data_IF_491815628354
#
_entry.id   IF_491815628354
#
_cell.length_a   1.000
_cell.length_b   1.000
_cell.length_c   1.000
_cell.angle_alpha   90.00
_cell.angle_beta   90.00
_cell.angle_gamma   90.00
#
_symmetry.space_group_name_H-M   'P 1'
#
loop_
_entity.id
_entity.type
_entity.pdbx_description
1 polymer ?
#
# COMPACT_ATOMS: atom_id res chain seq x y z
N UNK A 1 -8.31 -10.75 -13.04
CA UNK A 1 -8.33 -9.10 -13.45
C UNK A 1 -9.90 -8.89 -14.21
N UNK A 2 -10.24 -7.99 -13.52
CA UNK A 2 -12.04 -7.34 -14.04
C UNK A 2 -11.94 -6.49 -15.00
N UNK A 3 -12.98 -7.04 -15.88
CA UNK A 3 -13.25 -6.65 -17.52
C UNK A 3 -14.51 -5.81 -17.41
N UNK A 4 -14.65 -5.23 -18.66
CA UNK A 4 -16.09 -4.40 -18.41
C UNK A 4 -17.16 -5.18 -19.01
N UNK A 5 -16.94 -7.08 -18.98
CA UNK A 5 -18.25 -7.76 -19.19
C UNK A 5 -18.62 -7.62 -17.86
N UNK A 6 -17.62 -7.96 -16.59
CA UNK A 6 -18.17 -8.34 -15.78
C UNK A 6 -19.25 -7.49 -15.22
N UNK A 7 -18.63 -6.16 -14.66
CA UNK A 7 -19.49 -4.93 -14.27
C UNK A 7 -21.17 -5.00 -14.99
N UNK A 8 -20.96 -5.11 -16.41
CA UNK A 8 -22.06 -5.13 -17.10
C UNK A 8 -23.40 -6.27 -16.76
N UNK A 9 -22.43 -7.38 -16.26
CA UNK A 9 -23.39 -8.47 -15.80
C UNK A 9 -23.88 -8.44 -14.84
N UNK A 10 -23.04 -7.77 -13.93
CA UNK A 10 -23.44 -7.32 -12.02
C UNK A 10 -25.02 -6.32 -12.44
N UNK A 11 -24.69 -5.48 -13.08
CA UNK A 11 -25.39 -4.11 -13.16
C UNK A 11 -27.02 -4.64 -14.09
N UNK A 12 -27.15 -5.97 -14.23
CA UNK A 12 -28.39 -6.73 -15.18
C UNK A 12 -29.23 -7.28 -13.68
N UNK A 13 -28.53 -7.88 -12.59
CA UNK A 13 -29.13 -8.75 -11.83
C UNK A 13 -30.26 -7.72 -10.97
N UNK A 14 -31.43 -8.49 -11.15
CA UNK A 14 -32.66 -7.70 -10.73
C UNK A 14 -32.42 -8.28 -9.08
N UNK A 15 -32.20 -9.44 -9.01
CA UNK A 15 -31.65 -9.58 -7.36
C UNK A 15 -30.52 -10.63 -7.30
N UNK A 16 -29.29 -9.42 -7.11
CA UNK A 16 -27.98 -10.21 -6.70
C UNK A 16 -27.95 -10.85 -5.36
N UNK A 17 -27.66 -12.20 -5.74
CA UNK A 17 -26.32 -12.73 -4.37
C UNK A 17 -26.23 -12.20 -3.21
N UNK A 18 -26.34 -11.87 -2.03
CA UNK A 18 -26.39 -11.43 -0.96
C UNK A 18 -25.23 -11.23 -0.49
N UNK A 19 -23.51 -12.01 -1.28
CA UNK A 19 -22.13 -12.18 -1.35
C UNK A 19 -21.94 -10.46 -2.11
N UNK A 20 -22.66 -10.64 -3.14
CA UNK A 20 -22.11 -9.66 -4.32
C UNK A 20 -23.09 -8.37 -3.93
N UNK A 21 -23.95 -7.91 -3.19
CA UNK A 21 -24.22 -7.09 -2.46
C UNK A 21 -23.26 -6.45 -1.63
N UNK A 22 -22.46 -7.17 -0.79
CA UNK A 22 -21.64 -7.18 0.49
C UNK A 22 -20.04 -6.66 -0.25
N UNK A 23 -20.55 -7.51 -1.39
CA UNK A 23 -18.69 -6.63 -2.26
C UNK A 23 -19.24 -5.38 -2.86
N UNK A 24 -19.89 -5.01 -3.48
CA UNK A 24 -20.56 -3.55 -3.41
C UNK A 24 -20.27 -2.72 -2.43
N UNK A 25 -20.70 -2.77 -1.34
CA UNK A 25 -20.70 -2.18 0.16
C UNK A 25 -19.37 -1.54 0.66
N UNK A 26 -18.51 -2.50 0.26
CA UNK A 26 -16.81 -2.51 0.65
C UNK A 26 -16.65 -1.38 -0.54
N UNK A 27 -16.92 -1.72 -1.98
CA UNK A 27 -16.47 -0.68 -2.97
C UNK A 27 -17.19 0.81 -2.85
N UNK A 28 -18.34 1.12 -2.40
CA UNK A 28 -18.71 2.13 -2.05
C UNK A 28 -17.95 2.69 -0.50
N UNK A 29 -17.60 2.19 0.30
CA UNK A 29 -16.88 2.20 1.77
C UNK A 29 -15.57 3.25 0.91
N UNK A 30 -14.51 2.16 0.01
CA UNK A 30 -13.62 2.83 -0.20
C UNK A 30 -13.69 3.64 -1.22
N UNK A 31 -14.62 3.97 -2.05
CA UNK A 31 -15.06 5.23 -2.77
C UNK A 31 -15.61 6.29 -2.22
N UNK A 32 -15.82 6.19 -0.79
CA UNK A 32 -16.45 7.59 0.39
C UNK A 32 -17.86 7.86 -0.02
N UNK A 33 -18.54 6.81 -0.79
CA UNK A 33 -19.98 7.09 -1.36
C UNK A 33 -21.05 6.48 0.06
N UNK A 34 -22.14 7.36 -0.47
CA UNK A 34 -23.20 7.25 0.78
C UNK A 34 -23.85 5.86 0.99
N UNK A 35 -23.59 5.51 1.88
CA UNK A 35 -24.37 3.63 1.97
C UNK A 35 -25.78 4.28 2.71
N UNK A 36 -26.44 3.22 2.27
CA UNK A 36 -27.58 3.46 2.75
C UNK A 36 -28.21 3.56 4.38
N UNK A 37 -29.33 3.21 4.67
CA UNK A 37 -29.33 3.12 6.17
C UNK A 37 -28.92 1.60 6.77
N UNK A 38 -27.96 1.66 7.63
CA UNK A 38 -27.35 0.31 8.47
C UNK A 38 -28.73 -0.10 8.96
N UNK A 39 -29.31 -1.01 8.61
CA UNK A 39 -30.71 -2.54 9.53
C UNK A 39 -29.79 -3.53 9.35
N UNK A 40 -30.21 -3.86 10.54
CA UNK A 40 -29.83 -5.23 10.58
C UNK A 40 -30.60 -5.93 9.84
N UNK A 41 -29.94 -7.54 8.98
CA UNK A 41 -30.57 -8.01 8.49
C UNK A 41 -31.03 -9.59 9.22
N UNK A 42 -31.57 -9.76 9.64
CA UNK A 42 -31.96 -10.85 10.85
C UNK A 42 -31.95 -12.49 10.32
N UNK A 43 -32.16 -12.51 8.76
CA UNK A 43 -32.09 -13.50 8.17
C UNK A 43 -30.53 -13.77 7.54
N UNK A 44 -29.45 -12.78 7.71
CA UNK A 44 -28.42 -13.06 7.37
C UNK A 44 -27.51 -12.89 8.42
N UNK A 45 -28.22 -12.66 9.64
CA UNK A 45 -27.27 -12.20 10.92
C UNK A 45 -26.46 -10.94 10.79
N UNK A 46 -26.17 -10.21 9.59
CA UNK A 46 -25.67 -9.11 9.41
C UNK A 46 -26.33 -8.24 8.98
N UNK A 47 -25.88 -6.82 8.03
CA UNK A 47 -26.09 -5.95 7.54
C UNK A 47 -27.27 -6.04 6.09
N UNK A 48 -28.54 -4.78 6.72
CA UNK A 48 -28.93 -4.84 4.89
C UNK A 48 -27.75 -3.97 4.05
N UNK A 49 -27.69 -4.55 2.78
CA UNK A 49 -26.92 -4.01 2.15
C UNK A 49 -27.30 -2.90 1.13
N UNK A 50 -26.46 -2.08 1.00
CA UNK A 50 -26.88 -0.44 -0.07
C UNK A 50 -26.82 -0.46 -1.60
N UNK A 51 -27.76 -2.12 -2.04
CA UNK A 51 -27.84 -2.07 -3.52
C UNK A 51 -28.15 -0.83 -4.15
N UNK A 52 -29.17 -0.05 -3.76
CA UNK A 52 -29.16 0.92 -4.68
C UNK A 52 -28.69 2.27 -5.03
N UNK A 53 -27.16 2.42 -3.87
CA UNK A 53 -26.66 3.10 -3.88
C UNK A 53 -25.47 2.44 -4.91
N UNK A 54 -25.28 1.14 -4.58
CA UNK A 54 -24.15 0.28 -5.27
C UNK A 54 -24.23 0.57 -7.30
N UNK A 55 -25.90 0.45 -7.65
CA UNK A 55 -26.19 0.22 -8.75
C UNK A 55 -26.04 1.85 -9.16
N UNK A 56 -26.41 3.25 -8.21
CA UNK A 56 -25.56 4.08 -9.04
C UNK A 56 -24.21 4.71 -9.24
N UNK A 57 -23.31 3.85 -8.52
CA UNK A 57 -21.79 4.26 -8.77
C UNK A 57 -21.88 3.22 -10.20
N UNK A 58 -22.13 1.74 -10.54
CA UNK A 58 -22.29 1.02 -11.30
C UNK A 58 -22.59 1.87 -12.67
N UNK A 59 -23.74 2.38 -12.54
CA UNK A 59 -24.23 2.88 -13.53
C UNK A 59 -23.16 4.08 -14.30
N UNK A 60 -22.43 4.23 -13.40
CA UNK A 60 -20.98 5.07 -14.23
C UNK A 60 -20.31 4.81 -15.14
N UNK A 61 -20.45 5.40 -16.56
CA UNK A 61 -19.62 3.67 -17.69
C UNK A 61 -18.08 4.15 -17.16
N UNK A 62 -17.42 5.61 -16.59
CA UNK A 62 -16.14 5.35 -15.94
C UNK A 62 -16.19 4.51 -14.89
N UNK A 63 -16.72 3.86 -14.55
CA UNK A 63 -16.61 2.71 -13.04
C UNK A 63 -15.63 2.14 -12.94
N UNK A 64 -15.29 1.64 -13.93
CA UNK A 64 -13.97 0.59 -14.37
C UNK A 64 -12.66 1.38 -14.36
N UNK A 65 -12.40 2.23 -15.14
CA UNK A 65 -11.46 3.28 -15.01
C UNK A 65 -11.22 4.04 -13.44
N UNK A 66 -12.25 4.37 -12.71
CA UNK A 66 -11.89 4.52 -11.23
C UNK A 66 -11.84 3.47 -10.68
N UNK A 67 -12.03 2.01 -10.55
CA UNK A 67 -11.73 1.01 -10.32
C UNK A 67 -9.82 0.88 -10.38
N UNK A 68 -9.67 0.83 -11.43
CA UNK A 68 -8.51 0.76 -11.98
C UNK A 68 -7.31 2.17 -11.44
N UNK A 69 -7.56 3.17 -11.64
CA UNK A 69 -7.01 4.37 -10.99
C UNK A 69 -7.69 4.81 -9.58
N UNK A 70 -7.51 3.81 -8.99
CA UNK A 70 -8.35 4.36 -7.81
C UNK A 70 -6.85 4.79 -6.52
N UNK A 71 -7.33 5.75 -6.29
CA UNK A 71 -6.08 6.83 -5.53
C UNK A 71 -6.15 6.05 -4.13
N UNK A 72 -5.24 4.86 -4.21
CA UNK A 72 -4.84 3.81 -3.26
C UNK A 72 -4.55 4.94 -1.35
N UNK A 73 -3.67 5.73 -2.09
CA UNK A 73 -2.96 6.59 -0.87
C UNK A 73 -4.12 7.60 -0.21
N UNK A 74 -5.43 7.57 -0.61
CA UNK A 74 -6.56 7.89 -0.04
C UNK A 74 -7.03 6.97 0.90
N UNK A 75 -6.77 6.21 1.55
CA UNK A 75 -7.36 4.94 1.69
C UNK A 75 -6.92 5.43 3.80
N UNK A 76 -7.75 5.92 4.76
CA UNK A 76 -7.41 5.92 5.96
C UNK A 76 -8.23 4.51 6.95
N UNK A 77 -7.44 4.76 7.93
CA UNK A 77 -7.76 3.61 9.33
C UNK A 77 -9.48 3.51 9.23
N UNK A 78 -10.28 4.32 9.40
CA UNK A 78 -11.36 4.37 9.50
C UNK A 78 -12.08 3.90 8.12
N UNK A 79 -11.99 4.14 7.13
CA UNK A 79 -12.11 3.59 6.09
C UNK A 79 -12.16 1.98 5.93
N UNK A 80 -10.75 1.51 6.56
CA UNK A 80 -10.15 0.21 6.97
C UNK A 80 -11.08 -0.39 7.87
N UNK A 81 -11.64 0.31 9.23
CA UNK A 81 -12.40 -0.44 10.15
C UNK A 81 -13.93 -0.65 9.74
N UNK A 82 -14.58 0.49 8.88
CA UNK A 82 -15.58 -0.12 8.51
C UNK A 82 -15.91 -0.70 7.44
N UNK A 83 -14.37 -1.74 6.73
CA UNK A 83 -14.47 -2.98 6.01
C UNK A 83 -14.25 -3.74 6.36
N UNK A 84 -13.43 -4.02 7.93
CA UNK A 84 -13.17 -5.09 8.70
C UNK A 84 -14.74 -6.10 8.81
N UNK A 85 -16.24 -5.35 9.55
CA UNK A 85 -17.03 -6.80 9.78
C UNK A 85 -17.67 -7.22 8.69
N UNK A 86 -17.19 -7.00 7.08
CA UNK A 86 -17.57 -7.47 5.74
C UNK A 86 -16.51 -8.90 5.74
N UNK A 87 -15.52 -8.62 5.93
CA UNK A 87 -14.15 -9.36 5.57
C UNK A 87 -14.07 -10.17 6.99
N UNK A 88 -15.15 -10.41 7.78
CA UNK A 88 -15.08 -11.44 8.98
C UNK A 88 -16.08 -12.11 8.58
N UNK A 89 -16.84 -11.33 7.90
CA UNK A 89 -18.33 -12.47 7.02
C UNK A 89 -17.56 -13.33 6.75
N UNK A 90 -18.31 -15.18 6.96
CA UNK A 90 -17.83 -16.49 6.78
C UNK A 90 -17.82 -16.45 5.07
N UNK A 91 -19.07 -15.68 4.65
CA UNK A 91 -19.36 -16.03 2.75
C UNK A 91 -18.24 -14.91 1.95
N UNK A 92 -17.54 -14.13 3.17
CA UNK A 92 -16.57 -13.29 2.30
C UNK A 92 -15.18 -13.77 1.87
N UNK A 93 -15.32 -15.07 1.29
CA UNK A 93 -14.30 -15.24 0.41
C UNK A 93 -14.34 -15.58 -1.25
N UNK A 94 -13.28 -15.75 -1.64
CA UNK A 94 -12.73 -16.16 -3.37
C UNK A 94 -13.55 -17.15 -3.73
N UNK A 95 -14.14 -18.62 -3.28
CA UNK A 95 -14.90 -19.06 -3.99
C UNK A 95 -16.17 -19.48 -3.69
N UNK A 96 -17.16 -18.36 -2.60
CA UNK A 96 -18.16 -18.10 -2.56
C UNK A 96 -18.58 -16.88 -3.36
N UNK A 97 -17.54 -16.49 -3.64
CA UNK A 97 -17.88 -15.16 -4.71
C UNK A 97 -17.76 -16.07 -6.03
N UNK A 98 -16.73 -17.04 -6.41
CA UNK A 98 -16.70 -17.68 -7.75
C UNK A 98 -17.82 -18.58 -7.93
N UNK A 99 -18.60 -19.15 -7.05
CA UNK A 99 -19.90 -19.78 -7.38
C UNK A 99 -20.69 -19.20 -7.76
N UNK A 100 -20.80 -17.44 -6.79
CA UNK A 100 -22.37 -16.64 -6.84
C UNK A 100 -22.31 -16.09 -8.35
N UNK A 101 -21.04 -15.66 -8.66
CA UNK A 101 -20.76 -15.08 -9.65
C UNK A 101 -19.22 -14.53 -10.01
N UNK A 102 -18.65 -15.36 -10.77
CA UNK A 102 -17.47 -15.59 -10.76
C UNK A 102 -16.64 -14.04 -11.59
N UNK A 103 -17.28 -13.24 -12.35
CA UNK A 103 -16.86 -12.02 -12.38
C UNK A 103 -16.54 -10.81 -11.07
N UNK A 104 -17.83 -11.01 -10.07
CA UNK A 104 -17.35 -10.71 -8.81
C UNK A 104 -15.71 -10.86 -7.95
N UNK A 105 -15.95 -12.36 -8.19
CA UNK A 105 -14.56 -13.15 -7.62
C UNK A 105 -13.30 -11.91 -7.68
N UNK A 106 -13.62 -11.09 -8.64
CA UNK A 106 -12.34 -10.28 -9.11
C UNK A 106 -12.47 -8.82 -8.24
N UNK A 107 -13.68 -8.74 -8.06
CA UNK A 107 -14.11 -7.35 -7.07
C UNK A 107 -13.75 -7.67 -5.71
N UNK A 108 -13.98 -8.74 -5.24
CA UNK A 108 -13.79 -9.09 -3.64
C UNK A 108 -12.39 -9.29 -3.71
N UNK A 109 -11.43 -10.05 -4.18
CA UNK A 109 -10.03 -9.82 -4.18
C UNK A 109 -9.42 -8.31 -4.41
N UNK A 110 -9.74 -7.42 -4.91
CA UNK A 110 -9.33 -6.28 -5.36
C UNK A 110 -9.88 -5.34 -4.34
N UNK A 111 -11.54 -5.58 -3.43
CA UNK A 111 -11.37 -4.83 -1.67
C UNK A 111 -10.36 -5.36 -1.05
N UNK A 112 -9.74 -6.61 -0.78
CA UNK A 112 -9.00 -7.16 -0.13
C UNK A 112 -7.77 -6.78 -0.28
N UNK A 113 -7.37 -6.63 -1.49
CA UNK A 113 -5.71 -6.16 -1.71
C UNK A 113 -5.49 -4.60 -1.78
N UNK A 114 -6.65 -3.53 -1.70
CA UNK A 114 -6.82 -2.39 -1.06
C UNK A 114 -6.77 -1.90 0.54
N UNK A 115 -7.67 -3.19 1.07
CA UNK A 115 -7.10 -3.26 2.25
C UNK A 115 -5.45 -3.45 2.99
N UNK A 116 -4.84 -4.80 2.19
CA UNK A 116 -4.13 -4.88 2.52
C UNK A 116 -2.82 -3.71 1.90
N UNK A 117 -2.94 -3.09 1.24
CA UNK A 117 -2.37 -2.40 0.51
C UNK A 117 -2.02 -0.99 1.64
N UNK A 118 -3.14 -0.68 2.05
CA UNK A 118 -2.79 0.18 3.34
C UNK A 118 -2.57 -0.04 4.23
N UNK A 119 -2.37 -1.24 4.96
CA UNK A 119 -1.60 -2.03 5.89
C UNK A 119 -0.44 -1.91 5.73
N UNK A 120 0.26 -2.51 4.49
CA UNK A 120 1.90 -2.36 4.17
C UNK A 120 2.01 -1.28 4.39
N UNK A 121 1.17 0.16 3.37
CA UNK A 121 2.02 1.31 3.42
C UNK A 121 2.20 1.89 4.87
N UNK A 122 1.27 2.14 5.75
CA UNK A 122 1.03 2.28 6.94
C UNK A 122 2.47 2.25 7.24
N UNK A 123 3.53 1.09 7.13
CA UNK A 123 4.29 0.90 8.02
C UNK A 123 5.40 0.96 7.14
N UNK A 124 4.83 1.10 5.33
CA UNK A 124 6.38 1.34 4.59
C UNK A 124 6.71 2.57 4.52
N UNK A 125 5.79 3.59 4.85
CA UNK A 125 6.08 5.59 4.85
C UNK A 125 6.87 5.66 5.79
N UNK A 126 7.07 5.52 7.10
CA UNK A 126 8.05 5.46 8.62
C UNK A 126 9.21 4.72 7.74
N UNK A 127 9.38 4.00 7.52
CA UNK A 127 10.47 3.39 6.97
C UNK A 127 11.19 3.74 5.79
N UNK A 128 10.54 4.36 4.96
CA UNK A 128 11.23 5.17 3.79
C UNK A 128 11.88 6.32 4.32
N UNK A 129 11.24 6.97 5.14
CA UNK A 129 11.52 8.58 5.63
C UNK A 129 12.38 8.46 6.69
N UNK A 130 12.47 6.87 7.53
CA UNK A 130 13.57 6.95 8.41
C UNK A 130 14.69 5.99 7.05
N UNK A 131 14.91 5.88 6.42
CA UNK A 131 15.80 4.87 5.03
C UNK A 131 16.31 6.58 4.54
N UNK A 132 15.43 7.34 4.20
CA UNK A 132 16.04 9.14 3.93
C UNK A 132 17.26 9.29 4.69
N UNK A 133 16.83 9.65 5.80
CA UNK A 133 17.25 10.02 7.05
C UNK A 133 18.73 9.54 7.28
N UNK A 134 18.45 7.81 7.42
CA UNK A 134 19.48 7.17 7.65
C UNK A 134 20.65 7.53 6.51
N UNK A 135 20.53 7.64 4.97
CA UNK A 135 21.45 7.84 4.23
C UNK A 135 21.68 8.97 3.91
N UNK A 136 21.42 9.90 4.21
CA UNK A 136 22.07 11.68 4.32
C UNK A 136 23.02 11.47 5.95
N UNK A 137 22.76 10.47 6.70
CA UNK A 137 23.76 10.65 7.72
C UNK A 137 25.02 9.72 7.53
N UNK A 138 24.82 8.77 6.62
CA UNK A 138 25.54 7.82 5.83
C UNK A 138 26.56 8.34 5.13
N UNK A 139 26.08 9.27 3.95
CA UNK A 139 26.55 10.43 2.70
C UNK A 139 27.45 10.85 3.81
N UNK A 140 26.61 12.03 4.85
CA UNK A 140 27.84 12.68 5.41
C UNK A 140 28.71 12.08 6.13
N UNK A 141 28.89 11.42 7.15
CA UNK A 141 30.01 10.54 7.81
C UNK A 141 30.88 9.66 6.94
N UNK A 142 30.59 9.40 5.13
CA UNK A 142 31.58 8.50 4.46
C UNK A 142 32.47 10.11 3.88
N UNK A 143 31.73 11.15 3.53
CA UNK A 143 32.54 12.52 2.97
C UNK A 143 33.47 13.00 4.52
N UNK A 144 32.93 12.98 5.47
CA UNK A 144 34.18 13.07 6.75
C UNK A 144 35.19 12.34 6.66
N UNK A 145 34.98 11.12 6.48
CA UNK A 145 35.76 9.74 6.29
C UNK A 145 36.28 10.25 5.15
N UNK A 146 36.62 10.20 3.76
CA UNK A 146 37.28 10.77 2.73
C UNK A 146 38.34 11.78 3.21
N UNK A 147 37.65 13.03 3.34
CA UNK A 147 38.56 13.93 4.42
C UNK A 147 39.57 13.59 5.32
N UNK A 148 39.22 12.98 6.07
CA UNK A 148 40.08 12.70 6.95
C UNK A 148 41.09 11.46 6.67
N UNK A 149 40.96 10.65 5.40
CA UNK A 149 42.13 9.62 4.87
C UNK A 149 42.22 10.76 3.87
N UNK A 150 42.53 11.59 3.52
CA UNK A 150 43.24 12.67 2.51
C UNK A 150 44.49 13.53 3.61
N UNK A 151 43.74 13.72 4.53
CA UNK A 151 44.99 14.63 5.57
C UNK A 151 45.82 13.30 6.53
N UNK A 152 45.46 12.14 6.87
CA UNK A 152 45.96 11.38 7.25
C UNK A 152 47.32 10.84 5.96
N UNK A 153 46.83 10.91 4.70
CA UNK A 153 47.78 10.48 3.46
C UNK A 153 48.73 11.44 3.17
N UNK A 154 48.37 12.96 3.93
CA UNK A 154 49.24 13.95 3.46
C UNK A 154 50.18 13.89 4.01
N UNK A 155 50.04 13.95 5.90
CA UNK A 155 50.98 13.65 7.08
C UNK A 155 51.26 12.31 6.77
N UNK A 156 50.95 11.32 6.62
CA UNK A 156 52.10 10.09 5.99
C UNK A 156 53.40 10.36 4.90
N UNK A 157 52.73 10.89 4.14
CA UNK A 157 53.58 11.58 2.96
C UNK A 157 55.01 12.32 3.76
N UNK A 158 54.33 13.60 4.35
CA UNK A 158 55.28 14.50 5.57
C UNK A 158 56.53 13.85 6.29
N UNK A 159 55.76 12.76 6.78
CA UNK A 159 56.33 12.12 8.14
C UNK A 159 57.69 11.28 7.44
N UNK A 160 56.89 10.64 6.22
CA UNK A 160 58.51 9.54 5.71
C UNK A 160 59.80 10.53 5.00
N UNK A 161 58.99 12.17 4.37
CA UNK A 161 60.15 12.73 4.21
C UNK A 161 60.84 13.42 5.06
N UNK A 162 60.31 13.49 5.97
CA UNK A 162 61.56 13.98 7.35
C UNK A 162 62.18 12.66 8.11
N UNK A 163 61.68 11.63 8.06
CA UNK A 163 62.26 10.53 8.88
C UNK A 163 63.27 9.62 7.62
N UNK A 164 63.10 10.46 6.56
CA UNK A 164 64.42 9.87 5.24
C UNK A 164 65.39 11.36 5.07
N UNK A 165 64.96 12.40 5.73
CA UNK A 165 65.69 13.20 6.19
C UNK A 165 67.21 13.17 7.78
N UNK A 166 66.47 12.78 8.27
CA UNK A 166 66.70 12.49 9.52
C UNK A 166 67.99 11.40 9.48
N UNK A 167 66.93 9.85 9.13
CA UNK A 167 68.20 8.91 8.52
C UNK A 167 69.27 9.09 7.98
N UNK A 168 69.29 9.77 7.12
CA UNK A 168 70.14 10.63 6.25
C UNK A 168 71.18 11.28 6.80
N UNK A 169 70.96 11.98 7.82
CA UNK A 169 72.07 13.09 8.58
C UNK A 169 72.58 11.88 9.71
N UNK A 170 72.01 10.82 9.95
CA UNK A 170 72.22 10.28 11.13
C UNK A 170 73.59 9.24 10.61
N UNK A 171 73.06 8.61 9.53
CA UNK A 171 74.22 8.13 8.86
C UNK A 171 75.63 8.70 8.26
N UNK A 172 75.68 9.77 8.49
CA UNK A 172 76.86 10.91 8.07
C UNK A 172 77.42 11.44 9.85
N UNK A 173 76.78 11.18 10.67
CA UNK A 173 77.24 11.48 11.90
C UNK A 173 78.06 9.93 12.25
N UNK A 174 77.76 9.26 12.05
CA UNK A 174 78.65 7.54 12.24
C UNK A 174 80.01 7.39 11.29
#
# INVERSE_FOLDING_TARGET
>A
TIKPADISTVRKLAKPPYLITLIMDCVLILFGKKLGPMKPDFDKQFLTPSWPEALKVMADTRFLYHLQNFPKDNINAETIDLLQPYFRYEGYNYEAAKQACGNVAGLLQWTKAMAAFYEINKDVLPLKANLAVQQTKYDKANSNLREAEAVLKEKDADLKVVQGEYDAIMAERQ
#
